data_IF_033003773440
#
_entry.id   IF_033003773440
#
_cell.length_a   1.000
_cell.length_b   1.000
_cell.length_c   1.000
_cell.angle_alpha   90.00
_cell.angle_beta   90.00
_cell.angle_gamma   90.00
#
_symmetry.space_group_name_H-M   'P 1'
#
loop_
_entity.id
_entity.type
_entity.pdbx_description
1 polymer ?
#
# COMPACT_ATOMS: atom_id res chain seq x y z
N UNK A 1 -23.45 2.06 -2.51
CA UNK A 1 -22.50 1.98 -1.68
C UNK A 1 -21.21 1.03 -2.21
N UNK A 2 -20.34 1.46 -2.48
CA UNK A 2 -19.55 0.48 -3.21
C UNK A 2 -17.91 0.02 -2.31
N UNK A 3 -17.79 -1.21 -2.19
CA UNK A 3 -16.69 -1.86 -1.14
C UNK A 3 -16.32 -2.75 -1.80
N UNK A 4 -14.69 -2.93 -1.38
CA UNK A 4 -13.55 -4.10 -2.26
C UNK A 4 -12.52 -4.04 -1.06
N UNK A 5 -12.35 -4.37 -0.21
CA UNK A 5 -13.48 -5.03 0.79
C UNK A 5 -14.45 -4.41 1.37
N UNK A 6 -14.10 -2.94 1.64
CA UNK A 6 -14.22 -1.74 2.37
C UNK A 6 -14.54 -0.56 1.76
N UNK A 7 -15.53 0.79 1.84
CA UNK A 7 -15.27 1.85 1.42
C UNK A 7 -13.85 2.63 1.32
N UNK A 8 -13.25 2.36 2.25
CA UNK A 8 -11.84 3.53 2.59
C UNK A 8 -10.62 2.49 1.38
N UNK A 9 -11.31 1.37 0.85
CA UNK A 9 -10.07 0.45 -0.17
C UNK A 9 -10.46 0.42 -1.55
N UNK A 10 -12.12 0.73 -1.42
CA UNK A 10 -12.72 0.67 -2.78
C UNK A 10 -12.30 1.10 -4.09
N UNK A 11 -11.41 1.93 -4.52
CA UNK A 11 -10.39 2.37 -5.27
C UNK A 11 -9.53 0.97 -6.03
N UNK A 12 -9.30 0.18 -5.17
CA UNK A 12 -8.09 -0.32 -5.12
C UNK A 12 -8.53 -1.72 -6.53
N UNK A 13 -9.26 -2.18 -6.31
CA UNK A 13 -9.84 -3.61 -7.42
C UNK A 13 -10.46 -3.02 -8.61
N UNK A 14 -11.24 -1.83 -8.52
CA UNK A 14 -12.21 -1.73 -9.54
C UNK A 14 -10.83 -0.27 -10.93
N UNK A 15 -9.82 0.09 -10.28
CA UNK A 15 -9.09 0.53 -10.54
C UNK A 15 -7.70 -0.32 -11.30
N UNK A 16 -7.80 -1.31 -10.48
CA UNK A 16 -6.67 -2.22 -11.48
C UNK A 16 -7.74 -3.21 -12.28
N UNK A 17 -8.56 -2.92 -12.24
CA UNK A 17 -9.66 -4.14 -13.64
C UNK A 17 -9.95 -3.36 -14.71
N UNK A 18 -10.04 -2.17 -14.37
CA UNK A 18 -10.83 -0.99 -15.44
C UNK A 18 -8.88 -0.61 -16.42
N UNK A 19 -7.75 -0.82 -15.13
CA UNK A 19 -6.80 -0.54 -16.39
C UNK A 19 -6.08 -1.82 -16.99
N UNK A 20 -6.84 -3.39 -16.37
CA UNK A 20 -6.52 -4.16 -17.45
C UNK A 20 -7.13 -4.24 -18.31
N UNK A 21 -8.12 -3.89 -18.45
CA UNK A 21 -9.85 -4.30 -19.39
C UNK A 21 -9.05 -2.99 -20.81
N UNK A 22 -8.68 -1.84 -20.29
CA UNK A 22 -7.93 -0.56 -20.87
C UNK A 22 -6.99 -1.16 -21.88
N UNK A 23 -5.96 -2.14 -21.38
CA UNK A 23 -4.42 -2.18 -21.87
C UNK A 23 -4.18 -3.36 -22.35
N UNK A 24 -4.99 -4.72 -22.42
CA UNK A 24 -4.98 -5.84 -22.87
C UNK A 24 -6.36 -6.09 -23.76
N UNK A 25 -5.71 -6.33 -24.72
CA UNK A 25 -6.43 -6.32 -26.10
C UNK A 25 -8.15 -7.70 -26.33
N UNK A 26 -7.64 -8.31 -25.17
CA UNK A 26 -8.43 -9.34 -25.05
C UNK A 26 -9.39 -9.84 -24.04
N UNK A 27 -9.48 -8.76 -23.08
CA UNK A 27 -10.26 -8.94 -21.60
C UNK A 27 -12.06 -8.51 -21.77
N UNK A 28 -13.28 -9.04 -21.80
CA UNK A 28 -13.87 -8.42 -21.92
C UNK A 28 -15.16 -8.41 -20.76
N UNK A 29 -16.18 -8.04 -20.74
CA UNK A 29 -17.29 -7.91 -19.34
C UNK A 29 -17.36 -9.30 -18.78
N UNK A 30 -17.29 -10.23 -19.27
CA UNK A 30 -17.59 -11.86 -18.30
C UNK A 30 -16.42 -11.66 -17.94
N UNK A 31 -15.06 -11.63 -18.30
CA UNK A 31 -14.07 -11.80 -17.82
C UNK A 31 -13.34 -11.42 -16.61
N UNK A 32 -14.33 -9.56 -16.72
CA UNK A 32 -14.21 -8.64 -15.49
C UNK A 32 -14.84 -9.60 -14.33
N UNK A 33 -16.22 -10.06 -14.59
CA UNK A 33 -17.20 -10.36 -13.64
C UNK A 33 -16.38 -11.47 -12.56
N UNK A 34 -15.98 -12.70 -14.01
CA UNK A 34 -15.53 -13.89 -13.13
C UNK A 34 -13.75 -13.16 -12.17
N UNK A 35 -13.34 -12.55 -13.13
CA UNK A 35 -11.94 -11.82 -11.79
C UNK A 35 -12.64 -11.11 -10.83
N UNK A 36 -13.82 -10.60 -10.52
CA UNK A 36 -14.61 -9.74 -9.67
C UNK A 36 -14.63 -11.05 -8.64
N UNK A 37 -15.01 -12.30 -8.92
CA UNK A 37 -16.01 -13.63 -8.49
C UNK A 37 -14.63 -14.14 -7.83
N UNK A 38 -13.60 -14.05 -8.30
CA UNK A 38 -12.24 -14.41 -7.58
C UNK A 38 -11.73 -13.16 -6.34
N UNK A 39 -11.81 -12.19 -6.84
CA UNK A 39 -11.33 -11.21 -5.77
C UNK A 39 -12.41 -11.27 -4.57
N UNK A 40 -13.64 -11.64 -4.49
CA UNK A 40 -14.79 -11.95 -3.43
C UNK A 40 -14.22 -12.82 -2.93
N UNK A 41 -13.79 -14.00 -3.03
CA UNK A 41 -13.08 -15.54 -2.93
C UNK A 41 -11.85 -15.06 -1.81
N UNK A 42 -11.15 -14.29 -2.44
CA UNK A 42 -10.23 -14.00 -1.22
C UNK A 42 -10.40 -13.30 -0.38
N UNK A 43 -11.12 -11.86 -0.60
CA UNK A 43 -11.61 -11.08 0.31
C UNK A 43 -12.45 -11.44 1.63
N UNK A 44 -13.18 -12.95 0.81
CA UNK A 44 -14.10 -13.13 1.86
C UNK A 44 -13.23 -14.39 2.99
N UNK A 45 -12.09 -15.15 2.12
CA UNK A 45 -11.71 -15.87 3.32
C UNK A 45 -10.75 -15.16 4.14
N UNK A 46 -10.47 -13.70 4.10
CA UNK A 46 -9.60 -12.84 4.86
C UNK A 46 -10.96 -12.20 6.46
N UNK A 47 -12.19 -11.77 5.53
CA UNK A 47 -12.91 -11.41 6.55
C UNK A 47 -13.23 -12.72 7.25
N UNK A 48 -13.44 -13.91 7.01
CA UNK A 48 -14.22 -14.79 7.50
C UNK A 48 -13.13 -15.07 9.06
N UNK A 49 -11.85 -15.65 8.09
CA UNK A 49 -10.97 -15.87 9.28
C UNK A 49 -9.88 -15.13 10.31
N UNK A 50 -9.99 -13.39 9.33
CA UNK A 50 -9.24 -13.09 10.50
C UNK A 50 -10.32 -11.37 10.49
N UNK A 51 -10.03 -10.45 9.75
CA UNK A 51 -11.01 -8.99 9.50
C UNK A 51 -10.31 -8.22 7.77
N UNK A 52 -10.84 -7.32 7.86
CA UNK A 52 -11.20 -6.43 6.57
C UNK A 52 -11.24 -5.04 7.46
N UNK A 53 -10.80 -4.99 8.55
CA UNK A 53 -11.54 -3.66 8.91
C UNK A 53 -10.05 -3.08 9.67
N UNK A 54 -9.63 -1.76 9.29
CA UNK A 54 -8.58 -1.28 9.51
C UNK A 54 -8.73 -0.71 11.13
N UNK A 55 -9.75 -0.22 11.80
CA UNK A 55 -10.29 -0.11 13.47
C UNK A 55 -9.67 -1.34 14.12
N UNK A 56 -9.81 -2.81 13.37
CA UNK A 56 -9.40 -4.20 14.02
C UNK A 56 -8.30 -4.34 14.00
N UNK A 57 -7.69 -4.28 12.83
CA UNK A 57 -6.05 -4.49 12.44
C UNK A 57 -5.37 -3.37 11.50
N UNK A 58 -5.72 -2.40 12.00
CA UNK A 58 -4.84 -1.54 11.03
C UNK A 58 -5.16 -1.75 9.31
N UNK A 59 -4.52 -0.92 8.64
CA UNK A 59 -4.59 -0.82 7.36
C UNK A 59 -4.40 -2.02 6.59
N UNK A 60 -3.39 -2.71 6.95
CA UNK A 60 -3.56 -3.82 6.86
C UNK A 60 -4.41 -4.95 6.21
N UNK A 61 -5.22 -4.77 6.95
CA UNK A 61 -6.67 -5.74 6.69
C UNK A 61 -7.50 -4.64 6.22
N UNK A 62 -7.43 -3.78 5.70
CA UNK A 62 -8.26 -2.82 4.95
C UNK A 62 -7.63 -2.72 3.31
N UNK A 63 -6.68 -2.45 3.30
CA UNK A 63 -6.00 -2.00 2.22
C UNK A 63 -5.36 -3.29 1.48
N UNK A 64 -4.48 -3.98 2.42
CA UNK A 64 -3.99 -5.02 2.04
C UNK A 64 -4.69 -6.79 1.95
N UNK A 65 -5.99 -5.93 2.12
CA UNK A 65 -6.93 -7.54 1.66
C UNK A 65 -7.59 -7.15 0.67
N UNK A 66 -7.92 -5.94 0.24
CA UNK A 66 -7.83 -5.33 -0.95
C UNK A 66 -6.96 -5.58 -2.12
N UNK A 67 -5.54 -4.80 -1.81
CA UNK A 67 -4.54 -5.06 -2.66
C UNK A 67 -4.73 -6.82 -3.04
N UNK A 68 -5.08 -7.98 -2.18
CA UNK A 68 -4.63 -9.22 -2.30
C UNK A 68 -6.02 -9.77 -3.64
N UNK A 69 -7.11 -9.16 -3.23
CA UNK A 69 -8.21 -8.95 -3.97
C UNK A 69 -7.72 -8.65 -5.31
N UNK A 70 -6.89 -7.58 -5.56
CA UNK A 70 -7.17 -7.04 -6.67
C UNK A 70 -5.90 -8.05 -7.57
N UNK A 71 -4.89 -8.17 -6.87
CA UNK A 71 -3.48 -9.45 -7.36
C UNK A 71 -4.14 -10.77 -8.04
N UNK A 72 -5.17 -10.97 -7.04
CA UNK A 72 -5.55 -12.71 -7.55
C UNK A 72 -6.91 -12.23 -8.73
N UNK A 73 -7.35 -11.62 -8.81
CA UNK A 73 -8.11 -11.11 -9.77
C UNK A 73 -6.78 -10.79 -11.14
N UNK A 74 -6.41 -9.95 -11.16
CA UNK A 74 -5.49 -9.23 -11.93
C UNK A 74 -4.60 -10.86 -12.47
N UNK A 75 -4.01 -12.00 -11.65
CA UNK A 75 -3.14 -13.21 -11.97
C UNK A 75 -3.92 -13.69 -12.73
N UNK A 76 -5.68 -13.91 -12.09
CA UNK A 76 -6.39 -14.36 -12.88
C UNK A 76 -6.55 -13.76 -14.62
N UNK A 77 -7.29 -12.78 -14.67
CA UNK A 77 -6.85 -12.10 -16.04
C UNK A 77 -5.77 -12.46 -16.64
N UNK A 78 -4.60 -12.61 -16.14
CA UNK A 78 -3.73 -12.92 -17.10
C UNK A 78 -3.02 -14.07 -17.27
N UNK A 79 -4.13 -15.04 -17.14
CA UNK A 79 -4.06 -16.56 -17.44
C UNK A 79 -3.38 -17.24 -16.04
N UNK A 80 -3.02 -16.88 -14.93
CA UNK A 80 -2.56 -17.73 -13.89
C UNK A 80 -3.41 -18.69 -13.65
N UNK A 81 -2.64 -19.40 -12.60
CA UNK A 81 -3.39 -20.88 -12.12
C UNK A 81 -3.53 -20.57 -10.93
N UNK A 82 -4.45 -21.25 -10.41
CA UNK A 82 -4.93 -21.43 -8.88
C UNK A 82 -3.72 -20.83 -7.70
N UNK A 83 -2.50 -21.93 -8.06
CA UNK A 83 -1.23 -21.49 -6.85
C UNK A 83 -0.53 -20.25 -7.22
N UNK A 84 -0.68 -19.70 -8.58
CA UNK A 84 -0.52 -18.19 -8.65
C UNK A 84 -1.26 -16.98 -8.45
N UNK A 85 -2.54 -17.82 -8.42
CA UNK A 85 -3.85 -16.39 -7.44
C UNK A 85 -3.05 -16.57 -6.07
N UNK A 86 -3.39 -17.40 -5.70
CA UNK A 86 -2.93 -17.87 -4.03
C UNK A 86 -1.99 -16.78 -3.72
N UNK A 87 -0.92 -17.01 -4.22
CA UNK A 87 0.29 -16.67 -4.24
C UNK A 87 0.46 -14.96 -3.95
N UNK A 88 -0.09 -14.50 -5.38
CA UNK A 88 -0.37 -13.05 -5.65
C UNK A 88 -1.06 -12.60 -4.53
N UNK A 89 -1.91 -13.23 -4.02
CA UNK A 89 -2.90 -12.55 -3.07
C UNK A 89 -2.15 -13.07 -1.58
N UNK A 90 -1.38 -13.81 -0.93
CA UNK A 90 -0.63 -14.02 -0.33
C UNK A 90 0.67 -12.79 0.21
N UNK A 91 1.00 -12.46 -1.25
CA UNK A 91 2.32 -11.64 -1.13
C UNK A 91 1.64 -10.51 -1.32
N UNK A 92 0.25 -10.27 -1.79
CA UNK A 92 -0.05 -8.37 -1.42
C UNK A 92 -0.21 -8.50 0.35
N UNK A 93 -0.34 -8.75 0.58
CA UNK A 93 -0.97 -8.72 2.17
C UNK A 93 0.25 -8.85 3.02
N UNK A 94 1.45 -9.63 2.30
CA UNK A 94 2.80 -10.00 3.36
C UNK A 94 3.33 -8.31 3.42
N UNK A 95 3.39 -8.11 2.09
CA UNK A 95 3.69 -6.76 1.89
C UNK A 95 3.12 -5.66 2.68
N UNK A 96 1.95 -5.84 2.75
CA UNK A 96 1.41 -4.57 3.57
C UNK A 96 1.11 -4.78 5.52
N UNK A 97 1.92 -5.71 5.39
CA UNK A 97 1.91 -6.16 7.84
C UNK A 97 2.35 -4.92 7.90
N UNK A 98 2.08 -5.09 8.97
CA UNK A 98 2.43 -3.74 9.84
C UNK A 98 1.60 -2.55 9.43
N UNK A 99 1.12 -2.19 8.69
CA UNK A 99 0.74 -1.05 7.85
C UNK A 99 -0.58 -0.20 8.83
N UNK A 100 -0.62 0.67 9.31
CA UNK A 100 -1.22 1.79 10.44
C UNK A 100 -2.68 2.39 9.86
N UNK A 101 -3.53 2.08 10.95
CA UNK A 101 -5.15 2.76 9.97
C UNK A 101 -4.95 4.18 10.87
N UNK A 102 -4.45 5.63 10.14
CA UNK A 102 -4.14 6.90 11.05
C UNK A 102 -4.56 7.80 9.86
N UNK A 103 -6.02 7.74 9.39
CA UNK A 103 -6.53 8.79 8.39
C UNK A 103 -6.42 10.20 9.22
N UNK A 104 -6.19 11.30 8.67
CA UNK A 104 -6.03 12.60 8.72
C UNK A 104 -7.52 13.27 8.68
N UNK A 105 -7.57 13.98 9.96
CA UNK A 105 -9.07 14.06 10.52
C UNK A 105 -10.33 13.58 10.66
N UNK A 106 -9.59 11.67 10.54
CA UNK A 106 -11.18 10.92 10.69
C UNK A 106 -11.67 10.68 8.85
N UNK A 107 -11.16 11.36 7.92
CA UNK A 107 -11.29 11.16 6.48
C UNK A 107 -10.42 10.50 5.95
N UNK A 108 -11.57 9.78 5.31
CA UNK A 108 -10.65 8.87 4.16
C UNK A 108 -10.04 9.69 2.94
N UNK A 109 -9.63 10.20 3.23
CA UNK A 109 -8.57 11.01 2.32
C UNK A 109 -7.60 10.73 2.08
N UNK A 110 -6.92 11.43 3.25
CA UNK A 110 -5.04 11.48 3.42
C UNK A 110 -4.86 10.47 4.95
N UNK A 111 -4.04 9.34 4.61
CA UNK A 111 -3.13 9.04 3.45
C UNK A 111 -4.31 7.61 2.25
N UNK A 112 -5.23 7.88 2.74
CA UNK A 112 -6.09 6.07 1.88
C UNK A 112 -6.31 6.34 0.50
N UNK A 113 -6.54 7.58 -0.51
CA UNK A 113 -6.51 8.06 -1.84
C UNK A 113 -5.32 7.29 -2.24
N UNK A 114 -4.31 7.75 -1.70
CA UNK A 114 -2.77 7.38 -2.20
C UNK A 114 -2.47 5.97 -1.46
N UNK A 115 -2.60 5.53 -0.70
CA UNK A 115 -2.32 4.17 -0.33
C UNK A 115 -3.28 3.36 -1.00
N UNK A 116 -4.27 3.99 -1.83
CA UNK A 116 -5.20 2.86 -2.71
C UNK A 116 -4.70 3.20 -4.49
N UNK A 117 -3.97 4.33 -4.94
CA UNK A 117 -3.26 4.07 -5.89
C UNK A 117 -2.04 3.52 -5.81
N UNK A 118 -1.48 3.34 -4.60
CA UNK A 118 -0.14 2.46 -4.53
C UNK A 118 -0.56 0.66 -4.50
N UNK A 119 -1.64 0.66 -3.55
CA UNK A 119 -1.55 -0.94 -3.52
C UNK A 119 -2.41 -1.23 -4.60
N UNK A 120 -3.23 -0.36 -5.47
CA UNK A 120 -3.47 -1.46 -7.06
C UNK A 120 -2.41 -1.32 -7.91
N UNK A 121 -1.53 -0.39 -8.11
CA UNK A 121 0.68 -0.91 -8.47
C UNK A 121 0.72 -1.85 -8.08
N UNK A 122 1.02 -1.99 -6.97
CA UNK A 122 1.41 -3.56 -5.70
C UNK A 122 1.04 -4.45 -6.37
N UNK A 123 -0.47 -4.79 -6.36
CA UNK A 123 -1.36 -5.71 -6.86
C UNK A 123 -1.33 -6.19 -8.29
N UNK A 124 -0.47 -5.06 -8.87
CA UNK A 124 0.01 -5.65 -10.79
C UNK A 124 1.28 -6.15 -10.42
N UNK A 125 2.36 -5.61 -9.39
CA UNK A 125 3.50 -6.16 -8.98
C UNK A 125 3.33 -7.46 -9.06
N UNK A 126 2.45 -8.05 -7.98
CA UNK A 126 2.20 -8.86 -7.24
C UNK A 126 2.03 -10.28 -8.18
N UNK A 127 1.13 -9.80 -8.86
CA UNK A 127 0.10 -10.71 -10.34
C UNK A 127 1.49 -11.20 -11.15
N UNK A 128 2.73 -10.10 -11.50
CA UNK A 128 3.18 -10.24 -12.42
C UNK A 128 4.37 -11.18 -12.05
N UNK A 129 4.84 -11.63 -10.69
CA UNK A 129 5.74 -11.80 -9.77
C UNK A 129 4.90 -13.27 -9.88
N UNK A 130 3.86 -13.44 -9.48
CA UNK A 130 3.40 -15.00 -9.25
C UNK A 130 3.47 -15.64 -11.17
N UNK A 131 3.15 -14.90 -11.57
CA UNK A 131 2.86 -15.58 -13.09
C UNK A 131 4.48 -16.03 -13.70
N UNK A 132 5.54 -15.10 -13.00
CA UNK A 132 7.21 -15.41 -13.52
C UNK A 132 7.76 -16.48 -12.59
N UNK A 133 6.89 -17.27 -11.83
CA UNK A 133 7.71 -17.84 -10.87
C UNK A 133 6.55 -19.33 -10.89
N UNK A 134 7.45 -20.80 -10.05
CA UNK A 134 6.93 -22.00 -10.77
C UNK A 134 6.01 -22.51 -9.25
N UNK A 135 5.40 -21.51 -8.88
CA UNK A 135 4.57 -21.56 -7.77
C UNK A 135 4.81 -21.98 -6.39
N UNK A 136 6.07 -22.74 -6.28
CA UNK A 136 6.85 -22.73 -5.58
C UNK A 136 6.73 -21.91 -3.89
N UNK A 137 5.72 -21.73 -2.96
CA UNK A 137 5.94 -20.43 -1.96
C UNK A 137 6.10 -21.37 -0.33
N UNK A 138 7.00 -20.58 0.44
CA UNK A 138 6.63 -21.07 1.22
C UNK A 138 5.66 -20.60 2.74
N UNK A 139 4.96 -19.59 2.54
CA UNK A 139 4.22 -19.26 3.40
C UNK A 139 2.85 -19.21 2.46
N UNK A 140 1.74 -19.90 3.07
CA UNK A 140 0.14 -20.03 2.25
C UNK A 140 -0.44 -18.54 2.64
N UNK A 141 -1.61 -18.35 1.79
CA UNK A 141 -2.36 -17.42 2.13
C UNK A 141 -3.22 -17.60 3.24
N UNK A 142 -3.12 -18.74 3.72
CA UNK A 142 -4.54 -18.73 5.12
C UNK A 142 -3.15 -17.96 6.32
N UNK A 143 -1.34 -18.58 6.02
CA UNK A 143 -0.65 -18.41 6.85
C UNK A 143 -0.60 -16.92 7.30
N UNK A 144 -0.77 -15.80 6.35
CA UNK A 144 -0.61 -15.15 5.83
C UNK A 144 -1.45 -13.95 6.47
N UNK A 145 -2.75 -14.45 6.07
CA UNK A 145 -3.95 -13.88 7.02
C UNK A 145 -4.30 -14.21 8.40
N UNK A 146 -4.11 -15.32 8.84
CA UNK A 146 -3.78 -15.35 10.02
C UNK A 146 -2.56 -14.25 10.93
N UNK A 147 -1.49 -14.30 10.08
CA UNK A 147 -0.36 -13.37 10.56
C UNK A 147 -0.89 -11.81 10.87
N UNK A 148 -1.23 -11.68 9.77
CA UNK A 148 -2.41 -10.20 9.84
C UNK A 148 -3.34 -10.07 10.91
N UNK A 149 -3.70 -10.78 11.18
CA UNK A 149 -4.54 -10.66 12.62
C UNK A 149 -3.66 -10.55 13.98
N UNK A 150 -2.89 -11.26 14.30
CA UNK A 150 -1.85 -11.54 15.14
C UNK A 150 -1.17 -9.99 15.41
N UNK A 151 -0.41 -9.58 14.20
CA UNK A 151 0.08 -8.21 13.77
C UNK A 151 -0.78 -7.12 14.29
N UNK A 152 -2.23 -7.70 13.59
CA UNK A 152 -3.30 -5.96 14.04
C UNK A 152 -3.11 -6.10 15.66
N UNK A 153 -3.69 -7.12 16.45
CA UNK A 153 -3.29 -7.20 17.81
C UNK A 153 -2.23 -6.41 18.19
N UNK A 154 -1.14 -6.62 17.93
CA UNK A 154 0.15 -5.99 18.11
C UNK A 154 0.26 -4.94 17.83
N UNK A 155 -0.71 -3.94 16.72
CA UNK A 155 -0.78 -2.33 16.39
C UNK A 155 -1.32 -2.00 17.84
N UNK A 156 -0.75 -1.06 18.06
CA UNK A 156 -1.50 0.04 19.46
C UNK A 156 -3.21 0.63 18.87
N UNK A 157 -3.89 0.38 20.00
CA UNK A 157 -5.18 1.48 19.21
C UNK A 157 -5.81 2.32 19.22
N UNK A 158 -3.98 3.57 19.31
CA UNK A 158 -4.29 5.02 18.29
C UNK A 158 -3.84 4.90 17.50
N UNK A 159 -3.19 3.62 16.72
CA UNK A 159 -3.06 3.37 15.26
C UNK A 159 -4.37 2.71 14.45
N UNK A 160 -5.28 3.14 15.20
CA UNK A 160 -6.42 2.11 14.53
C UNK A 160 -7.60 2.61 14.23
N UNK A 161 -7.30 3.02 13.07
CA UNK A 161 -8.67 4.23 12.64
C UNK A 161 -8.72 5.11 13.36
N UNK A 162 -8.30 5.97 14.86
CA UNK A 162 -8.79 6.56 15.92
C UNK A 162 -8.36 7.96 15.56
N UNK A 163 -7.68 8.38 14.25
CA UNK A 163 -6.89 9.54 14.17
C UNK A 163 -6.47 10.42 15.41
N UNK A 164 -5.77 9.62 16.35
CA UNK A 164 -5.07 10.07 17.42
C UNK A 164 -3.81 10.12 17.56
N UNK A 165 -2.95 9.19 16.79
CA UNK A 165 -1.74 8.63 16.06
C UNK A 165 -1.14 9.07 14.90
N UNK A 166 -0.04 8.67 14.49
CA UNK A 166 0.45 8.85 13.06
C UNK A 166 0.71 9.88 12.63
N UNK A 167 0.01 9.68 11.40
CA UNK A 167 -0.13 11.24 10.42
C UNK A 167 -1.18 12.23 10.99
N UNK A 168 -2.03 11.14 11.43
CA UNK A 168 -3.04 12.21 11.64
C UNK A 168 -2.93 13.43 12.96
N UNK A 169 -2.46 12.90 14.17
CA UNK A 169 -1.57 13.22 14.69
C UNK A 169 -0.31 14.54 14.63
N UNK A 170 0.32 13.99 13.19
CA UNK A 170 1.24 15.31 13.06
C UNK A 170 0.83 16.63 12.08
N UNK A 171 -0.44 16.05 11.39
CA UNK A 171 -0.94 17.13 11.11
C UNK A 171 -1.58 17.79 11.90
N UNK A 172 -2.67 17.20 12.85
CA UNK A 172 -3.36 18.09 13.39
C UNK A 172 -2.53 19.26 14.04
N UNK A 173 -1.11 19.35 14.05
CA UNK A 173 -0.38 20.19 15.19
C UNK A 173 -0.34 21.17 14.07
N UNK A 174 -0.76 22.52 14.68
CA UNK A 174 -0.44 23.93 14.44
C UNK A 174 1.35 23.93 13.74
N UNK A 175 1.35 25.12 12.66
CA UNK A 175 2.89 24.80 12.25
C UNK A 175 3.85 25.53 13.38
N UNK A 176 3.46 26.01 14.50
CA UNK A 176 4.73 25.96 15.92
C UNK A 176 5.10 25.08 16.29
N UNK A 177 3.72 24.57 16.48
CA UNK A 177 3.91 23.10 17.36
C UNK A 177 4.00 21.91 16.20
N UNK A 178 3.82 21.69 15.25
CA UNK A 178 4.51 20.71 14.31
C UNK A 178 5.97 21.19 14.54
N UNK A 179 6.95 22.10 14.15
CA UNK A 179 7.75 22.74 14.26
C UNK A 179 8.91 22.10 15.62
N UNK A 180 7.80 22.44 16.49
CA UNK A 180 8.47 22.13 17.65
C UNK A 180 8.61 20.93 18.08
N UNK A 181 7.53 19.40 18.00
CA UNK A 181 7.47 18.59 17.87
C UNK A 181 8.51 17.93 16.92
N UNK A 182 8.62 18.22 15.44
CA UNK A 182 9.71 17.49 14.68
C UNK A 182 11.15 17.99 15.40
N UNK A 183 11.43 18.97 15.98
CA UNK A 183 12.67 18.83 16.52
C UNK A 183 12.96 18.12 17.79
N UNK A 184 12.05 18.11 18.75
CA UNK A 184 11.93 16.48 19.59
C UNK A 184 12.21 15.48 19.27
N UNK A 185 11.57 15.42 17.93
CA UNK A 185 11.82 14.03 17.59
C UNK A 185 13.04 14.02 17.01
N UNK A 186 13.60 14.49 16.05
CA UNK A 186 15.02 14.48 15.68
C UNK A 186 16.08 14.52 16.88
N UNK A 187 15.50 15.31 18.25
CA UNK A 187 16.64 15.09 19.19
C UNK A 187 16.27 13.71 19.97
N UNK A 188 15.47 12.88 20.25
CA UNK A 188 14.98 11.71 20.29
C UNK A 188 15.61 10.86 19.99
N UNK A 189 15.66 10.68 18.38
CA UNK A 189 16.48 9.90 17.27
C UNK A 189 18.00 9.97 17.64
N UNK A 190 18.55 11.58 18.09
CA UNK A 190 19.91 12.09 17.30
C UNK A 190 20.87 11.29 19.03
N UNK A 191 19.68 11.13 19.91
CA UNK A 191 19.59 10.58 21.37
C UNK A 191 19.68 8.96 21.41
N UNK A 192 19.17 8.67 20.53
CA UNK A 192 19.17 6.92 20.01
C UNK A 192 20.38 6.50 19.43
N UNK A 193 20.46 7.26 18.34
CA UNK A 193 22.05 7.34 17.58
C UNK A 193 23.30 7.14 18.88
N UNK A 194 23.24 7.93 19.73
CA UNK A 194 24.35 7.85 20.50
C UNK A 194 24.49 7.00 21.58
N UNK A 195 23.37 6.14 22.07
CA UNK A 195 23.64 5.25 22.36
C UNK A 195 23.68 3.82 21.77
N UNK A 196 23.97 3.59 20.43
CA UNK A 196 24.66 2.79 19.83
C UNK A 196 23.27 2.08 19.06
N UNK A 197 21.76 2.27 19.77
CA UNK A 197 20.86 1.90 19.11
C UNK A 197 20.41 1.77 18.07
N UNK A 198 21.06 2.36 17.12
CA UNK A 198 20.50 2.86 15.25
C UNK A 198 21.55 2.96 14.70
N UNK A 199 22.11 2.84 13.37
CA UNK A 199 23.46 3.36 12.64
C UNK A 199 22.29 3.62 11.68
N UNK A 200 22.08 4.94 11.25
CA UNK A 200 21.63 5.51 10.15
C UNK A 200 22.65 6.84 9.35
N UNK A 201 22.90 6.67 8.72
CA UNK A 201 23.81 7.65 8.43
C UNK A 201 22.87 8.80 7.03
N UNK A 202 22.39 10.13 7.76
CA UNK A 202 21.40 11.06 7.26
C UNK A 202 22.73 11.64 6.73
N UNK A 203 22.26 12.67 5.47
CA UNK A 203 23.13 13.37 4.39
C UNK A 203 23.34 14.23 5.03
N UNK A 204 24.81 15.09 4.72
CA UNK A 204 25.46 16.15 5.66
C UNK A 204 24.39 17.63 5.58
N UNK A 205 23.86 17.43 6.45
CA UNK A 205 22.95 18.85 6.91
C UNK A 205 24.13 20.64 6.54
N UNK A 206 24.97 20.44 6.26
CA UNK A 206 25.68 21.37 5.27
C UNK A 206 25.26 21.75 4.08
N UNK A 207 24.76 21.29 2.79
CA UNK A 207 24.46 20.62 1.82
C UNK A 207 23.53 22.09 1.48
N UNK A 208 22.85 22.99 2.49
CA UNK A 208 21.54 23.25 2.55
C UNK A 208 21.49 24.59 2.88
N UNK A 209 22.91 25.45 3.02
CA UNK A 209 22.74 26.61 3.41
C UNK A 209 23.54 27.76 1.98
N UNK A 210 24.07 27.20 1.19
CA UNK A 210 24.66 27.55 -0.19
C UNK A 210 24.13 27.17 -1.36
N UNK A 211 22.69 27.00 -1.24
CA UNK A 211 21.68 26.74 -2.42
C UNK A 211 21.43 28.63 -3.08
N UNK A 212 21.93 29.06 -3.55
CA UNK A 212 21.45 30.28 -4.42
C UNK A 212 20.28 30.22 -4.93
N UNK A 213 19.06 30.94 -4.68
CA UNK A 213 18.23 31.18 -5.21
C UNK A 213 17.67 31.05 -6.93
N UNK A 214 18.87 31.06 -7.47
CA UNK A 214 18.95 31.11 -8.59
C UNK A 214 19.11 29.60 -9.13
N UNK A 215 19.01 28.88 -8.86
CA UNK A 215 19.32 27.41 -9.02
C UNK A 215 18.02 26.26 -9.35
N UNK A 216 16.81 26.82 -8.87
CA UNK A 216 15.79 26.49 -8.42
C UNK A 216 14.89 25.82 -9.71
N UNK A 217 15.09 27.03 -10.73
CA UNK A 217 14.34 26.81 -12.24
C UNK A 217 15.21 26.23 -13.04
N UNK A 218 15.76 24.81 -13.01
CA UNK A 218 16.44 24.38 -14.18
C UNK A 218 16.16 22.49 -13.98
N UNK A 219 15.75 22.21 -12.78
CA UNK A 219 15.53 20.94 -12.35
C UNK A 219 13.33 20.52 -12.72
N UNK A 220 12.90 21.63 -13.91
CA UNK A 220 11.47 21.15 -13.95
C UNK A 220 11.81 19.93 -14.89
N UNK A 221 12.28 18.72 -15.28
CA UNK A 221 11.94 18.04 -16.38
C UNK A 221 10.61 18.08 -17.05
N UNK A 222 10.97 18.77 -18.19
CA UNK A 222 10.01 18.80 -19.32
C UNK A 222 9.54 17.69 -20.05
N UNK A 223 8.51 17.38 -19.58
CA UNK A 223 7.61 15.80 -19.95
C UNK A 223 7.51 15.63 -21.43
N UNK A 224 7.26 16.48 -21.98
CA UNK A 224 6.59 16.98 -23.69
C UNK A 224 7.54 16.60 -24.74
N UNK A 225 8.92 16.07 -24.31
CA UNK A 225 9.94 15.56 -25.21
C UNK A 225 10.57 14.08 -25.12
N UNK A 226 9.74 13.05 -25.12
CA UNK A 226 10.27 11.95 -25.18
C UNK A 226 9.31 11.03 -26.09
N UNK A 227 9.91 10.41 -27.31
CA UNK A 227 9.13 9.30 -27.78
C UNK A 227 9.26 8.03 -27.44
N UNK A 228 8.23 7.54 -26.96
CA UNK A 228 7.79 6.16 -26.59
C UNK A 228 8.70 4.84 -27.22
N UNK A 229 9.65 5.45 -27.49
CA UNK A 229 10.56 4.52 -28.70
C UNK A 229 11.79 3.49 -27.93
N UNK A 230 12.24 3.79 -27.18
CA UNK A 230 13.34 3.46 -26.38
C UNK A 230 13.28 2.74 -24.76
N UNK A 231 12.77 1.94 -24.65
CA UNK A 231 12.15 1.49 -23.08
C UNK A 231 11.97 -0.13 -23.09
N UNK A 232 12.04 -0.69 -24.63
CA UNK A 232 12.69 -2.11 -24.55
C UNK A 232 14.10 -2.78 -25.14
N UNK A 233 14.85 -2.63 -24.68
CA UNK A 233 15.64 -3.64 -24.53
C UNK A 233 16.43 -4.46 -23.49
#
# INVERSE_FOLDING_TARGET
>A
MVTAPTCGACGIVPGLLYFLQHHMDAIDDEDIIDALAVAGVIGNIAKVNASISGAEAGCQAEVGVACAMAAGAATFLMGGSTEQIEYAAGMAIEHMLGLTCDPVKGLVQVPCIERNAMAAGRALECAEYALMTNTFHLISYDEVVLTMILTGEDIEDSLRETSRAGLAQTYNLDDMARKQRLQELKSQLMGLKRRGSISMKWGDENATENADESDVSSGIIDLNHSSTSDLFV
#
